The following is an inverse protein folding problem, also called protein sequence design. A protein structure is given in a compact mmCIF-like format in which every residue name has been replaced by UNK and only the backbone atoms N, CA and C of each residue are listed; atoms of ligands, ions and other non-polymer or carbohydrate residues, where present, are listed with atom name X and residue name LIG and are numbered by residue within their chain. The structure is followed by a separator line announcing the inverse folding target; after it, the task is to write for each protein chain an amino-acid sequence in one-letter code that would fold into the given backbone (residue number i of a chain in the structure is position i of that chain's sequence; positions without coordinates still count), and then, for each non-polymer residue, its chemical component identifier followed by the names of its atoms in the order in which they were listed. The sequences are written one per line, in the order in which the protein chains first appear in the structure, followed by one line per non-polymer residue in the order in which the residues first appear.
data_IF_266424417226
#
_entry.id   IF_266424417226
#
_cell.length_a   1.000
_cell.length_b   1.000
_cell.length_c   1.000
_cell.angle_alpha   90.00
_cell.angle_beta   90.00
_cell.angle_gamma   90.00
#
_symmetry.space_group_name_H-M   'P 1'
#
loop_
_entity.id
_entity.type
_entity.pdbx_description
1 polymer ?
#
# COMPACT_ATOMS: atom_id res chain seq x y z
N UNK A 1 -0.49 -21.03 -8.40
CA UNK A 1 -1.36 -20.28 -7.50
C UNK A 1 -0.47 -19.19 -7.26
N UNK A 2 -0.89 -17.76 -8.26
CA UNK A 2 0.09 -16.54 -7.75
C UNK A 2 -0.27 -15.93 -6.85
N UNK A 3 1.08 -15.88 -5.72
CA UNK A 3 0.92 -14.76 -3.96
C UNK A 3 1.33 -13.68 -4.67
N UNK A 4 1.01 -12.39 -4.12
CA UNK A 4 0.74 -11.50 -4.63
C UNK A 4 1.44 -10.74 -3.08
N UNK A 5 2.11 -9.06 -2.97
CA UNK A 5 1.87 -8.41 -1.81
C UNK A 5 1.52 -7.29 -2.61
N UNK A 6 0.97 -6.37 -1.80
CA UNK A 6 0.14 -5.23 -1.68
C UNK A 6 1.07 -4.08 -1.12
N UNK A 7 1.03 -2.90 -1.63
CA UNK A 7 1.90 -1.55 -1.48
C UNK A 7 1.15 -0.47 -1.83
N UNK A 8 0.61 0.29 -0.86
CA UNK A 8 -0.26 1.53 -1.12
C UNK A 8 0.62 2.92 -0.33
N UNK A 9 0.88 3.56 -0.73
CA UNK A 9 1.86 5.04 -0.31
C UNK A 9 0.60 6.13 -0.78
N UNK A 10 1.07 7.49 -0.22
CA UNK A 10 0.72 8.64 -0.29
C UNK A 10 2.24 9.63 -0.25
N UNK A 11 2.06 10.80 -0.98
CA UNK A 11 3.42 11.71 -0.71
C UNK A 11 3.27 12.87 -0.01
N UNK A 12 1.89 13.89 0.24
CA UNK A 12 1.72 14.71 1.23
C UNK A 12 0.62 15.04 1.88
N UNK A 13 0.74 15.59 2.66
CA UNK A 13 -0.12 16.44 4.18
C UNK A 13 -1.79 16.75 3.57
N UNK A 14 -1.70 16.61 2.12
CA UNK A 14 -3.21 16.83 1.89
C UNK A 14 -3.69 15.62 0.87
N UNK A 15 -3.12 14.46 1.31
CA UNK A 15 -3.82 12.87 1.02
C UNK A 15 -4.20 12.01 2.33
N UNK A 16 -5.53 12.09 2.26
CA UNK A 16 -5.98 11.82 3.18
C UNK A 16 -5.68 10.04 3.50
N UNK A 17 -5.64 9.31 4.50
CA UNK A 17 -5.56 7.60 5.08
C UNK A 17 -6.43 7.57 4.31
N UNK A 18 -7.82 7.66 3.69
CA UNK A 18 -8.79 7.44 2.89
C UNK A 18 -7.91 6.69 1.46
N UNK A 19 -6.93 7.35 1.17
CA UNK A 19 -6.13 7.51 -0.49
C UNK A 19 -5.71 5.79 -0.22
N UNK A 20 -4.68 5.42 0.91
CA UNK A 20 -4.42 4.02 1.04
C UNK A 20 -5.40 3.21 1.29
N UNK A 21 -6.55 3.02 1.95
CA UNK A 21 -7.61 2.26 1.79
C UNK A 21 -7.92 2.06 0.66
N UNK A 22 -8.30 2.97 -0.24
CA UNK A 22 -9.36 2.61 -1.21
C UNK A 22 -7.71 2.26 -2.39
N UNK A 23 -6.78 2.74 -2.68
CA UNK A 23 -5.96 1.76 -3.71
C UNK A 23 -5.13 0.29 -3.08
N UNK A 24 -5.65 0.25 -1.50
CA UNK A 24 -5.47 -1.26 -1.44
C UNK A 24 -6.73 -2.38 -1.43
N UNK A 25 -7.96 -1.39 -1.17
CA UNK A 25 -8.90 -2.30 -1.89
C UNK A 25 -9.35 -2.39 -3.49
N UNK A 26 -9.01 -1.27 -4.26
CA UNK A 26 -8.44 -1.40 -5.65
C UNK A 26 -7.46 -2.85 -6.42
N UNK A 27 -6.75 -2.66 -5.30
CA UNK A 27 -5.72 -3.90 -5.68
C UNK A 27 -6.20 -4.90 -5.39
N UNK A 28 -6.94 -5.38 -4.10
CA UNK A 28 -7.58 -6.17 -3.37
C UNK A 28 -8.57 -6.83 -4.54
N UNK A 29 -9.52 -6.17 -5.24
CA UNK A 29 -9.92 -6.46 -6.14
C UNK A 29 -9.73 -6.95 -7.40
N UNK A 30 -9.02 -6.43 -7.68
CA UNK A 30 -8.00 -6.64 -8.81
C UNK A 30 -7.58 -8.27 -8.75
N UNK A 31 -6.50 -8.87 -7.77
CA UNK A 31 -6.52 -9.68 -7.30
C UNK A 31 -7.57 -10.77 -6.93
N UNK A 32 -8.37 -10.63 -6.50
CA UNK A 32 -9.42 -11.24 -6.44
C UNK A 32 -10.15 -11.95 -7.94
N UNK A 33 -10.41 -10.57 -9.01
CA UNK A 33 -10.44 -11.13 -10.35
C UNK A 33 -9.81 -12.03 -11.19
N UNK A 34 -8.37 -11.96 -10.74
CA UNK A 34 -7.17 -12.96 -11.03
C UNK A 34 -6.61 -14.17 -10.30
N UNK A 35 -7.45 -14.19 -9.32
CA UNK A 35 -7.31 -15.84 -8.92
C UNK A 35 -5.97 -15.66 -8.24
N UNK A 36 -5.20 -14.62 -7.69
CA UNK A 36 -4.16 -14.11 -6.95
C UNK A 36 -4.50 -14.38 -5.31
N UNK A 37 -3.30 -14.83 -4.45
CA UNK A 37 -3.46 -15.13 -2.73
C UNK A 37 -2.50 -13.55 -2.92
N UNK A 38 -3.20 -12.51 -2.08
CA UNK A 38 -2.42 -11.52 -1.32
C UNK A 38 -2.12 -12.14 0.13
N UNK A 39 -0.83 -12.12 0.13
CA UNK A 39 -0.35 -12.85 1.16
C UNK A 39 0.19 -11.37 2.28
N UNK A 40 0.26 -10.32 1.77
CA UNK A 40 0.95 -9.39 2.46
C UNK A 40 0.61 -8.08 2.41
N UNK A 41 -0.10 -7.11 2.93
CA UNK A 41 -0.03 -5.57 2.92
C UNK A 41 0.92 -4.65 3.69
N UNK A 42 1.44 -3.69 2.77
CA UNK A 42 2.18 -2.96 3.45
C UNK A 42 1.43 -1.27 3.05
N UNK A 43 2.11 -0.53 3.74
CA UNK A 43 1.75 0.91 3.26
C UNK A 43 2.65 2.30 4.28
N UNK A 44 3.26 2.95 3.45
CA UNK A 44 3.63 3.65 3.92
C UNK A 44 2.69 5.18 3.94
N UNK A 45 2.30 5.42 5.40
CA UNK A 45 1.72 7.10 5.24
C UNK A 45 3.12 7.85 5.38
N UNK A 46 2.70 8.96 4.62
CA UNK A 46 3.45 9.71 4.23
C UNK A 46 4.30 10.42 5.59
N UNK A 47 5.96 9.89 6.37
CA UNK A 47 6.50 10.58 7.17
C UNK A 47 6.72 11.84 5.94
N UNK A 48 6.05 13.09 6.55
CA UNK A 48 6.48 13.96 5.78
C UNK A 48 8.24 14.18 5.48
N UNK A 49 8.31 14.63 4.19
CA UNK A 49 9.73 14.62 3.45
C UNK A 49 10.62 15.37 4.04
N UNK A 50 10.57 15.12 5.21
CA UNK A 50 12.07 15.50 6.23
C UNK A 50 12.55 15.10 7.01
N UNK A 51 12.14 13.43 7.30
CA UNK A 51 12.65 12.20 8.08
C UNK A 51 13.24 11.28 7.20
N UNK A 52 14.68 10.89 6.51
CA UNK A 52 15.69 10.42 6.42
C UNK A 52 16.18 8.87 7.89
N UNK A 53 14.98 8.14 7.92
CA UNK A 53 15.07 6.92 8.82
C UNK A 53 14.05 6.11 8.46
N UNK A 54 15.29 5.48 7.56
CA UNK A 54 14.91 3.97 7.01
C UNK A 54 15.28 3.10 8.33
N UNK A 55 14.75 3.07 8.69
CA UNK A 55 15.28 1.20 9.98
C UNK A 55 14.09 0.25 9.27
N UNK A 56 15.32 -0.48 8.81
CA UNK A 56 14.91 -1.97 8.44
C UNK A 56 15.66 -2.49 7.65
N UNK A 57 16.93 -2.49 7.20
CA UNK A 57 17.01 -4.09 6.53
C UNK A 57 17.48 -4.88 8.01
#
# INVERSE_FOLDING_TARGET
MTRVALYARYSSDNQREASIEDQLRQCRERAAREGWTVVETYSDRAISGASLIRSGI
#
